data_IF_819618674150
#
_entry.id   IF_819618674150
#
_cell.length_a   1.000
_cell.length_b   1.000
_cell.length_c   1.000
_cell.angle_alpha   90.00
_cell.angle_beta   90.00
_cell.angle_gamma   90.00
#
_symmetry.space_group_name_H-M   'P 1'
#
loop_
_entity.id
_entity.type
_entity.pdbx_description
1 polymer ?
#
# COMPACT_ATOMS: atom_id res chain seq x y z
N UNK A 1 -30.65 -13.95 39.57
CA UNK A 1 -29.44 -13.75 39.69
C UNK A 1 -28.56 -13.62 38.36
N UNK A 2 -28.66 -14.93 37.88
CA UNK A 2 -27.58 -15.40 37.00
C UNK A 2 -28.20 -15.00 35.66
N UNK A 3 -29.24 -14.02 35.41
CA UNK A 3 -29.70 -13.39 34.01
C UNK A 3 -28.89 -11.99 34.33
N UNK A 4 -29.08 -11.26 35.28
CA UNK A 4 -28.91 -10.10 35.46
C UNK A 4 -26.97 -10.18 35.55
N UNK A 5 -26.27 -11.12 36.03
CA UNK A 5 -25.05 -11.03 35.47
C UNK A 5 -24.27 -11.24 34.38
N UNK A 6 -25.25 -11.93 33.31
CA UNK A 6 -25.59 -12.34 31.75
C UNK A 6 -25.59 -10.87 30.75
N UNK A 7 -26.47 -10.05 31.53
CA UNK A 7 -27.36 -9.08 30.78
C UNK A 7 -25.59 -7.81 31.23
N UNK A 8 -24.98 -8.05 32.48
CA UNK A 8 -24.59 -6.93 33.22
C UNK A 8 -23.05 -7.51 32.24
N UNK A 9 -22.89 -8.51 31.82
CA UNK A 9 -21.47 -9.08 31.06
C UNK A 9 -21.75 -8.64 29.66
N UNK A 10 -22.93 -8.92 29.05
CA UNK A 10 -23.07 -8.57 27.37
C UNK A 10 -22.90 -6.54 27.69
N UNK A 11 -23.51 -6.14 28.39
CA UNK A 11 -23.39 -4.42 28.60
C UNK A 11 -21.85 -3.82 28.92
N UNK A 12 -21.05 -4.87 29.32
CA UNK A 12 -19.62 -4.36 29.83
C UNK A 12 -19.12 -4.64 28.63
N UNK A 13 -19.03 -6.05 27.53
CA UNK A 13 -18.59 -6.32 26.47
C UNK A 13 -19.36 -5.48 25.22
N UNK A 14 -19.92 -4.84 25.42
CA UNK A 14 -20.50 -3.63 24.37
C UNK A 14 -19.91 -2.36 24.48
N UNK A 15 -19.56 -2.28 25.96
CA UNK A 15 -19.02 -0.91 26.26
C UNK A 15 -17.62 -0.85 25.79
N UNK A 16 -17.12 -2.16 26.24
CA UNK A 16 -15.46 -2.46 25.85
C UNK A 16 -14.64 -2.38 24.23
N UNK A 17 -15.78 -3.02 23.95
CA UNK A 17 -16.18 -2.68 22.16
C UNK A 17 -16.19 -1.74 21.21
N UNK A 18 -17.19 -0.58 22.15
CA UNK A 18 -17.04 1.15 21.68
C UNK A 18 -16.09 1.46 21.85
N UNK A 19 -15.61 1.03 23.32
CA UNK A 19 -14.11 2.24 23.64
C UNK A 19 -12.75 1.25 22.69
N UNK A 20 -13.04 0.62 22.18
CA UNK A 20 -11.89 0.16 21.54
C UNK A 20 -12.20 0.55 20.11
N UNK A 21 -13.21 0.56 19.36
CA UNK A 21 -13.65 1.04 18.29
C UNK A 21 -13.00 2.81 17.66
N UNK A 22 -13.65 3.40 19.12
CA UNK A 22 -13.48 4.90 19.06
C UNK A 22 -11.94 5.14 19.21
N UNK A 23 -11.28 4.65 20.05
CA UNK A 23 -9.71 4.44 19.90
C UNK A 23 -9.26 4.00 18.87
N UNK A 24 -9.46 3.02 18.11
CA UNK A 24 -8.70 3.05 16.67
C UNK A 24 -9.44 3.86 15.53
N UNK A 25 -10.54 4.45 15.81
CA UNK A 25 -10.33 5.81 15.00
C UNK A 25 -9.87 6.74 14.80
N UNK A 26 -9.18 7.30 16.43
CA UNK A 26 -9.23 8.35 16.68
C UNK A 26 -7.73 8.13 16.61
N UNK A 27 -6.78 7.22 16.58
CA UNK A 27 -5.43 6.66 16.09
C UNK A 27 -5.20 6.35 14.69
N UNK A 28 -6.53 6.20 13.39
CA UNK A 28 -6.54 5.92 12.24
C UNK A 28 -6.57 7.41 12.08
N UNK A 29 -7.26 8.41 12.35
CA UNK A 29 -7.67 10.03 11.87
C UNK A 29 -6.43 11.07 12.44
N UNK A 30 -5.89 10.39 13.47
CA UNK A 30 -4.27 11.29 14.00
C UNK A 30 -3.10 10.69 12.83
N UNK A 31 -2.97 9.30 12.62
CA UNK A 31 -2.28 8.78 11.33
C UNK A 31 -2.29 9.45 10.26
N UNK A 32 -4.17 9.55 9.90
CA UNK A 32 -4.06 10.01 8.31
C UNK A 32 -3.58 11.64 8.58
N UNK A 33 -3.72 12.33 9.59
CA UNK A 33 -3.25 13.87 9.39
C UNK A 33 -1.78 13.77 9.54
N UNK A 34 -0.90 13.10 10.19
CA UNK A 34 0.02 13.09 9.79
C UNK A 34 0.50 12.52 8.92
N UNK A 35 0.30 11.92 7.60
CA UNK A 35 0.57 11.23 6.48
C UNK A 35 0.23 12.73 5.61
N UNK A 36 -1.27 13.14 5.83
CA UNK A 36 -1.42 14.57 5.36
C UNK A 36 -0.49 15.82 5.45
N UNK A 37 0.19 16.26 6.52
CA UNK A 37 1.31 16.96 6.71
C UNK A 37 2.38 16.70 6.39
N UNK A 38 2.79 14.96 5.77
CA UNK A 38 3.72 14.79 5.76
C UNK A 38 3.92 14.59 3.81
N UNK A 39 2.80 14.72 3.17
CA UNK A 39 2.36 14.48 1.90
C UNK A 39 2.96 16.53 1.71
N UNK A 40 2.04 17.33 2.76
CA UNK A 40 2.25 18.88 2.28
C UNK A 40 3.35 19.35 2.14
N UNK A 41 4.15 18.59 2.81
CA UNK A 41 5.49 19.17 3.26
C UNK A 41 6.56 18.73 2.19
N UNK A 42 6.47 17.02 1.69
CA UNK A 42 7.36 16.66 0.53
C UNK A 42 7.31 17.42 -0.89
N UNK A 43 5.34 17.65 -1.16
CA UNK A 43 5.53 18.17 -2.07
C UNK A 43 5.74 19.60 -2.50
N UNK A 44 5.63 20.46 -0.68
CA UNK A 44 6.98 21.95 -1.14
C UNK A 44 8.52 21.62 -1.42
N UNK A 45 8.96 20.57 -0.53
CA UNK A 45 10.25 19.99 -0.68
C UNK A 45 10.53 20.26 -2.89
N UNK A 46 9.32 18.68 -3.40
CA UNK A 46 9.45 18.67 -4.89
C UNK A 46 9.11 19.99 -5.58
N UNK A 47 8.21 20.60 -5.05
CA UNK A 47 8.26 21.73 -6.14
C UNK A 47 9.22 22.96 -5.94
N UNK A 48 9.99 23.30 -4.62
CA UNK A 48 11.33 23.95 -4.50
C UNK A 48 12.45 23.20 -5.00
N UNK A 49 12.33 21.96 -5.28
CA UNK A 49 13.89 21.57 -5.92
C UNK A 49 13.34 21.50 -7.58
N UNK A 50 12.26 21.15 -7.87
CA UNK A 50 11.54 21.25 -9.31
C UNK A 50 12.32 22.99 -9.63
N UNK A 51 12.11 23.59 -9.21
CA UNK A 51 12.42 25.67 -9.03
C UNK A 51 13.97 25.40 -9.22
N UNK A 52 14.78 24.84 -8.63
CA UNK A 52 16.12 25.02 -8.57
C UNK A 52 16.82 24.70 -10.07
N UNK A 53 15.92 24.28 -11.07
CA UNK A 53 16.65 23.71 -12.16
C UNK A 53 17.57 22.11 -12.28
N UNK A 54 17.78 22.11 -12.85
CA UNK A 54 18.61 20.54 -13.35
C UNK A 54 20.35 21.38 -13.77
N UNK A 55 19.98 22.53 -14.40
CA UNK A 55 21.44 22.78 -14.77
C UNK A 55 22.55 23.68 -13.84
N UNK A 56 23.87 23.40 -13.66
CA UNK A 56 24.84 24.27 -13.21
C UNK A 56 24.42 25.14 -12.00
N UNK A 57 24.01 24.48 -10.99
CA UNK A 57 23.49 25.36 -10.09
C UNK A 57 24.64 26.51 -9.69
N UNK A 58 24.36 27.72 -9.08
CA UNK A 58 25.00 28.50 -8.83
C UNK A 58 25.09 28.16 -7.16
N UNK A 59 25.63 29.41 -6.72
CA UNK A 59 26.12 29.04 -5.03
C UNK A 59 25.16 29.34 -4.42
N UNK A 60 24.16 30.27 -5.02
CA UNK A 60 22.92 30.50 -4.28
C UNK A 60 21.64 29.30 -3.69
N UNK A 61 21.82 28.52 -5.46
CA UNK A 61 21.15 27.19 -5.89
C UNK A 61 22.09 25.81 -4.65
N UNK A 62 22.76 26.14 -4.81
CA UNK A 62 23.80 25.25 -3.92
C UNK A 62 23.13 25.22 -2.44
N UNK A 63 23.15 26.45 -1.67
CA UNK A 63 22.91 26.88 -0.70
C UNK A 63 21.54 26.34 -0.42
N UNK A 64 20.50 26.09 -1.19
CA UNK A 64 19.45 25.86 -1.17
C UNK A 64 18.95 24.28 -1.50
N UNK A 65 19.85 23.80 -2.23
CA UNK A 65 19.59 22.44 -1.89
C UNK A 65 20.24 22.07 -1.48
N UNK A 66 20.54 22.34 -0.10
CA UNK A 66 21.24 21.73 1.14
C UNK A 66 20.63 22.05 1.82
N UNK A 67 19.75 22.98 2.02
CA UNK A 67 18.50 22.80 2.86
C UNK A 67 17.49 22.26 2.68
N UNK A 68 16.54 22.51 1.18
CA UNK A 68 16.23 21.63 0.96
C UNK A 68 17.02 19.17 1.28
N UNK A 69 17.98 19.47 1.08
CA UNK A 69 18.38 18.38 1.46
C UNK A 69 18.09 17.68 3.17
N UNK A 70 18.41 18.80 3.74
CA UNK A 70 18.17 19.10 5.37
C UNK A 70 16.72 18.59 5.97
N UNK A 71 15.93 19.31 4.70
CA UNK A 71 14.26 19.03 5.16
C UNK A 71 14.12 17.92 4.91
N UNK A 72 14.10 17.44 3.77
CA UNK A 72 13.98 16.21 3.21
C UNK A 72 14.32 14.91 4.45
N UNK A 73 15.87 15.50 4.88
CA UNK A 73 16.32 14.23 5.94
C UNK A 73 15.03 14.29 7.39
N UNK A 74 14.96 15.45 7.83
CA UNK A 74 14.17 15.69 9.31
C UNK A 74 12.59 15.07 9.02
N UNK A 75 12.15 15.37 7.52
CA UNK A 75 11.03 14.57 7.11
C UNK A 75 10.88 12.94 7.15
N UNK A 76 12.32 12.88 6.85
CA UNK A 76 12.40 10.85 6.66
C UNK A 76 12.52 10.83 8.31
N UNK A 77 13.19 11.04 9.01
CA UNK A 77 13.56 10.65 10.36
C UNK A 77 11.66 10.95 11.01
N UNK A 78 10.92 11.91 10.93
CA UNK A 78 9.90 12.46 11.33
C UNK A 78 8.82 10.97 10.73
N UNK A 79 9.11 10.29 9.47
CA UNK A 79 8.62 9.04 9.50
C UNK A 79 9.08 8.13 10.16
N UNK A 80 10.33 7.94 10.01
CA UNK A 80 10.63 7.03 10.93
C UNK A 80 10.00 6.82 12.44
N UNK A 81 10.03 7.76 12.60
CA UNK A 81 9.76 8.06 14.12
C UNK A 81 7.91 7.90 14.21
N UNK A 82 7.50 7.91 13.34
CA UNK A 82 5.83 7.67 13.65
C UNK A 82 5.84 6.48 13.19
N UNK A 83 6.43 5.73 11.99
CA UNK A 83 6.28 4.23 12.31
C UNK A 83 6.41 3.74 13.54
N UNK A 84 7.71 4.07 14.66
CA UNK A 84 8.26 3.31 15.72
C UNK A 84 7.03 3.62 16.54
N UNK A 85 6.33 5.07 16.65
CA UNK A 85 5.12 5.13 17.71
C UNK A 85 3.79 4.39 17.91
N UNK A 86 3.46 3.83 17.15
CA UNK A 86 2.06 3.68 16.43
C UNK A 86 2.45 1.76 16.30
N UNK A 87 2.10 0.99 17.23
CA UNK A 87 2.29 -0.50 17.09
C UNK A 87 1.34 -1.61 16.45
N UNK A 88 0.18 -0.84 15.92
CA UNK A 88 -0.70 -0.96 14.24
C UNK A 88 -0.03 -0.89 13.37
N UNK A 89 0.78 0.00 13.14
CA UNK A 89 1.95 0.16 11.52
C UNK A 89 2.51 -1.43 11.74
N UNK A 90 3.06 -1.80 12.57
CA UNK A 90 3.83 -2.72 12.53
C UNK A 90 2.93 -4.26 12.11
N UNK A 91 1.77 -4.11 12.33
CA UNK A 91 0.86 -5.58 12.19
C UNK A 91 0.42 -5.50 10.64
N UNK A 92 0.68 -4.58 10.07
CA UNK A 92 0.13 -4.37 8.30
C UNK A 92 1.43 -4.01 7.99
N UNK A 93 1.54 -5.53 7.10
CA UNK A 93 2.69 -6.05 6.24
C UNK A 93 3.41 -4.90 5.45
N UNK A 94 1.75 -4.46 4.70
CA UNK A 94 1.41 -3.62 3.47
C UNK A 94 2.04 -2.24 3.80
N UNK A 95 1.73 -1.41 4.69
CA UNK A 95 1.91 -0.39 5.47
C UNK A 95 3.29 -0.67 6.36
N UNK A 96 3.97 -1.85 6.38
CA UNK A 96 5.55 -1.61 6.48
C UNK A 96 6.44 -1.90 5.81
N UNK A 97 5.78 -2.20 4.61
CA UNK A 97 6.73 -2.36 2.78
C UNK A 97 6.49 -0.70 2.27
N UNK A 98 5.65 0.12 3.00
CA UNK A 98 5.31 1.20 2.20
C UNK A 98 5.89 2.27 3.24
N UNK A 99 6.86 2.01 3.75
CA UNK A 99 7.38 2.79 5.24
C UNK A 99 8.69 2.86 4.85
N UNK A 100 9.01 1.11 4.45
CA UNK A 100 10.74 0.91 3.76
C UNK A 100 10.93 1.39 2.33
N UNK A 101 9.49 1.45 1.78
CA UNK A 101 10.07 2.45 0.48
C UNK A 101 10.09 3.91 0.46
N UNK A 102 9.54 4.09 1.42
CA UNK A 102 9.27 6.00 1.40
C UNK A 102 10.74 6.14 2.20
N UNK A 103 11.16 5.35 2.97
CA UNK A 103 12.58 5.82 4.05
C UNK A 103 13.23 5.50 2.46
N UNK A 104 13.52 4.40 2.06
CA UNK A 104 14.39 4.76 0.91
C UNK A 104 14.26 5.63 -0.56
N UNK A 105 13.29 6.13 -0.81
CA UNK A 105 12.91 7.09 -1.48
C UNK A 105 13.21 8.30 -0.95
N UNK A 106 12.97 8.59 0.19
CA UNK A 106 13.12 10.00 0.89
C UNK A 106 15.13 9.98 1.65
N UNK A 107 15.87 9.09 1.48
CA UNK A 107 16.91 8.70 1.73
C UNK A 107 17.43 9.41 0.34
N UNK A 108 17.13 8.53 -0.94
CA UNK A 108 17.96 8.57 -2.47
C UNK A 108 17.69 9.95 -2.96
N UNK A 109 16.51 10.66 -2.22
CA UNK A 109 16.31 12.63 -2.71
C UNK A 109 16.92 13.23 -2.17
N UNK A 110 17.36 12.60 -0.64
CA UNK A 110 17.60 13.60 -0.08
C UNK A 110 19.74 13.56 0.02
N UNK A 111 19.99 12.63 -0.59
CA UNK A 111 21.81 12.18 -1.13
C UNK A 111 21.66 13.51 -2.09
N UNK A 112 20.68 12.72 -3.06
CA UNK A 112 20.83 13.39 -4.61
C UNK A 112 20.50 15.06 -4.60
N UNK A 113 20.39 15.60 -3.56
CA UNK A 113 20.21 17.10 -2.87
C UNK A 113 21.58 17.76 -2.66
N UNK A 114 21.93 16.89 -1.76
CA UNK A 114 23.31 17.03 -1.18
C UNK A 114 24.55 16.83 -1.85
N UNK A 115 24.77 15.84 -2.90
CA UNK A 115 25.59 15.65 -3.88
C UNK A 115 25.19 17.11 -5.19
N UNK A 116 25.03 17.71 -4.90
CA UNK A 116 23.72 18.63 -6.55
C UNK A 116 23.32 17.74 -7.55
N UNK A 117 23.47 16.44 -7.32
CA UNK A 117 22.46 15.91 -8.61
C UNK A 117 21.23 15.91 -8.91
N UNK A 118 20.70 17.21 -8.56
CA UNK A 118 19.17 17.92 -9.50
C UNK A 118 18.75 16.86 -10.38
N UNK A 119 18.67 16.03 -10.74
CA UNK A 119 18.72 15.27 -11.87
C UNK A 119 17.48 14.30 -11.89
N UNK A 120 17.03 14.01 -12.72
CA UNK A 120 15.88 13.28 -13.14
C UNK A 120 15.30 12.31 -11.84
N UNK A 121 16.12 11.51 -11.40
CA UNK A 121 16.54 10.60 -10.56
C UNK A 121 15.70 11.42 -8.79
N UNK A 122 16.34 12.48 -8.65
CA UNK A 122 16.00 12.86 -7.42
C UNK A 122 14.77 13.68 -7.46
N UNK A 123 14.19 13.99 -8.24
CA UNK A 123 12.67 14.66 -8.89
C UNK A 123 11.48 13.43 -8.80
N UNK A 124 11.97 12.00 -9.35
CA UNK A 124 11.39 11.05 -9.75
C UNK A 124 11.28 10.38 -8.14
N UNK A 125 12.30 10.19 -7.39
CA UNK A 125 12.43 9.93 -5.71
C UNK A 125 11.41 10.40 -5.03
N UNK A 126 11.76 11.81 -5.34
CA UNK A 126 10.44 12.59 -4.62
C UNK A 126 8.78 12.17 -5.08
N UNK A 127 8.53 12.35 -6.36
CA UNK A 127 7.49 11.81 -6.80
C UNK A 127 6.81 10.68 -6.09
N UNK A 128 7.55 9.65 -6.49
CA UNK A 128 7.02 8.39 -6.04
C UNK A 128 7.00 8.11 -4.49
N UNK A 129 7.46 9.35 -3.87
CA UNK A 129 7.35 9.39 -2.32
C UNK A 129 5.98 10.13 -1.85
N UNK A 130 5.72 11.05 -2.50
CA UNK A 130 4.76 11.75 -3.04
C UNK A 130 3.22 10.71 -3.65
N UNK A 131 3.84 10.38 -4.22
CA UNK A 131 2.40 8.96 -4.68
C UNK A 131 1.99 8.36 -3.25
N UNK A 132 3.07 7.39 -2.85
CA UNK A 132 2.67 6.37 -1.78
C UNK A 132 2.23 7.11 -0.63
N UNK A 133 2.49 8.38 -0.21
CA UNK A 133 2.14 9.30 0.94
C UNK A 133 0.57 9.70 0.89
N UNK A 134 0.82 10.10 -0.60
CA UNK A 134 -1.23 10.44 -0.92
C UNK A 134 -1.80 8.83 -0.87
N UNK A 135 -1.40 7.87 -1.25
CA UNK A 135 -1.99 6.49 -1.20
C UNK A 135 -2.10 6.22 0.25
N UNK A 136 -1.16 6.34 1.12
CA UNK A 136 -1.84 5.80 2.55
C UNK A 136 -2.94 7.04 3.08
N UNK A 137 -2.87 8.25 2.99
CA UNK A 137 -4.04 9.46 3.44
C UNK A 137 -5.29 8.64 2.67
N UNK A 138 -5.28 8.08 1.45
CA UNK A 138 -6.87 7.49 0.53
C UNK A 138 -7.02 7.07 1.58
N UNK A 139 -6.26 5.64 1.39
CA UNK A 139 -6.45 4.39 2.28
C UNK A 139 -6.93 4.59 3.73
N UNK A 140 -6.56 5.66 4.23
CA UNK A 140 -7.11 5.85 5.95
C UNK A 140 -8.80 6.55 5.71
N UNK A 141 -8.40 7.66 4.78
CA UNK A 141 -9.71 8.50 4.46
C UNK A 141 -10.66 7.94 4.28
N UNK A 142 -11.17 6.68 3.15
CA UNK A 142 -11.81 5.92 2.49
C UNK A 142 -12.60 5.04 4.04
N UNK A 143 -12.03 4.79 4.73
CA UNK A 143 -11.99 3.93 5.68
C UNK A 143 -12.86 4.75 6.86
N UNK A 144 -12.43 6.21 7.21
CA UNK A 144 -12.97 6.80 8.25
C UNK A 144 -14.44 7.42 7.73
N UNK A 145 -14.62 7.30 6.10
CA UNK A 145 -16.16 7.73 5.66
C UNK A 145 -17.31 6.31 5.51
N UNK A 146 -16.36 4.63 5.41
CA UNK A 146 -17.29 3.80 5.30
C UNK A 146 -17.68 3.74 6.63
N UNK A 147 -16.94 3.50 7.63
CA UNK A 147 -17.38 3.68 9.28
C UNK A 147 -18.42 4.53 9.74
N UNK A 148 -18.46 6.21 9.20
CA UNK A 148 -18.96 6.99 9.38
C UNK A 148 -20.33 6.96 8.46
N UNK A 149 -20.64 6.53 7.75
CA UNK A 149 -21.91 6.00 7.19
C UNK A 149 -22.37 4.91 7.73
N UNK A 150 -21.80 3.51 8.59
CA UNK A 150 -22.66 2.65 8.98
C UNK A 150 -23.05 3.00 10.26
N UNK A 151 -22.24 4.01 11.16
CA UNK A 151 -23.42 4.32 12.55
C UNK A 151 -24.29 5.45 12.00
N UNK A 152 -24.59 5.80 11.07
CA UNK A 152 -25.60 6.75 10.50
C UNK A 152 -26.67 5.37 10.56
N UNK A 153 -26.59 4.67 9.79
CA UNK A 153 -27.43 3.70 9.50
C UNK A 153 -27.96 2.51 10.40
N UNK A 154 -27.68 2.54 11.74
CA UNK A 154 -27.32 1.92 12.92
C UNK A 154 -28.20 2.64 13.76
N UNK A 155 -28.40 4.20 13.55
CA UNK A 155 -28.53 5.04 14.72
C UNK A 155 -30.42 5.71 14.40
N UNK A 156 -30.46 4.65 12.95
CA UNK A 156 -32.02 4.98 12.60
C UNK A 156 -32.59 4.13 12.31
N UNK A 157 -33.26 2.96 13.10
CA UNK A 157 -34.59 2.27 13.03
C UNK A 157 -34.55 1.24 14.23
N UNK A 158 -36.01 1.63 15.07
CA UNK A 158 -36.46 0.66 16.34
C UNK A 158 -36.48 -0.57 15.46
N UNK A 159 -36.31 -1.65 16.53
CA UNK A 159 -36.78 -2.90 16.36
C UNK A 159 -36.37 -4.02 15.09
N UNK A 160 -35.03 -3.96 14.90
CA UNK A 160 -35.12 -5.36 13.77
C UNK A 160 -33.80 -6.33 14.29
N UNK A 161 -34.42 -8.04 14.69
CA UNK A 161 -33.02 -8.65 15.02
C UNK A 161 -32.36 -9.07 13.66
N UNK A 162 -31.07 -8.68 13.25
CA UNK A 162 -30.17 -8.91 11.92
C UNK A 162 -29.44 -9.39 12.95
N UNK A 163 -28.42 -10.50 12.53
CA UNK A 163 -27.32 -11.28 12.69
C UNK A 163 -26.26 -9.93 12.74
N UNK A 164 -25.41 -9.36 13.87
CA UNK A 164 -24.11 -9.10 13.80
C UNK A 164 -23.21 -10.48 14.02
N UNK A 165 -22.87 -10.93 12.66
CA UNK A 165 -21.49 -11.69 12.53
C UNK A 165 -20.01 -10.92 12.71
N UNK A 166 -19.42 -11.24 13.81
CA UNK A 166 -18.24 -10.56 13.80
C UNK A 166 -17.61 -9.34 14.93
N UNK A 167 -18.39 -9.10 16.22
CA UNK A 167 -17.54 -8.45 17.25
C UNK A 167 -16.03 -8.89 17.78
N UNK A 168 -15.03 -8.38 16.50
CA UNK A 168 -13.83 -8.51 17.14
C UNK A 168 -13.69 -7.34 17.25
N UNK A 169 -12.16 -6.83 18.23
CA UNK A 169 -11.79 -5.59 18.15
C UNK A 169 -11.17 -5.58 16.68
N UNK A 170 -11.02 -4.26 16.33
CA UNK A 170 -10.95 -3.88 14.98
C UNK A 170 -9.68 -3.16 14.86
N UNK A 171 -9.31 -4.00 14.09
CA UNK A 171 -7.18 -3.12 13.97
C UNK A 171 -7.33 -2.07 13.38
N UNK A 172 -6.09 -1.04 13.65
CA UNK A 172 -6.03 0.05 13.59
C UNK A 172 -6.44 0.32 12.11
N UNK A 173 -5.57 -0.50 11.07
CA UNK A 173 -5.66 -0.95 9.76
C UNK A 173 -5.83 -1.79 9.67
N UNK A 174 -8.02 -1.80 8.79
CA UNK A 174 -8.41 -3.10 8.27
C UNK A 174 -7.66 -3.79 7.55
N UNK A 175 -7.76 -5.33 6.44
CA UNK A 175 -7.40 -5.71 5.54
C UNK A 175 -7.37 -4.72 3.82
N UNK A 176 -8.40 -4.49 4.58
CA UNK A 176 -8.86 -3.88 2.92
C UNK A 176 -8.32 -2.60 2.57
N UNK A 177 -8.30 -1.47 3.65
CA UNK A 177 -6.78 -0.69 3.44
C UNK A 177 -5.73 -1.56 3.21
N UNK A 178 -5.26 -2.35 3.73
CA UNK A 178 -3.94 -3.13 3.08
C UNK A 178 -3.78 -3.28 1.58
N UNK A 179 -5.12 -4.54 1.03
CA UNK A 179 -5.39 -4.49 -0.18
C UNK A 179 -5.62 -3.12 -1.17
N UNK A 180 -5.80 -2.15 -0.90
CA UNK A 180 -6.09 -0.84 -1.74
C UNK A 180 -4.64 -0.39 -1.61
N UNK A 181 -3.95 -0.01 -0.68
CA UNK A 181 -2.68 0.28 -0.48
C UNK A 181 -1.91 -0.62 -1.17
N UNK A 182 -1.69 -2.55 -1.01
CA UNK A 182 -0.88 -2.96 -2.16
C UNK A 182 -1.41 -2.56 -4.21
N UNK A 183 -2.54 -2.70 -3.99
CA UNK A 183 -3.04 -2.01 -5.25
C UNK A 183 -2.14 -1.03 -5.88
N UNK A 184 -1.91 0.43 -5.19
CA UNK A 184 -2.10 1.49 -5.91
C UNK A 184 -0.36 1.18 -5.75
N UNK A 185 0.62 0.71 -5.02
CA UNK A 185 1.86 0.21 -4.81
C UNK A 185 2.36 -0.51 -5.94
N UNK A 186 1.72 -1.31 -6.67
CA UNK A 186 1.72 -2.23 -7.52
C UNK A 186 1.44 -1.36 -8.76
N UNK A 187 0.18 -0.69 -8.68
CA UNK A 187 0.31 0.21 -10.37
C UNK A 187 1.39 1.52 -10.00
N UNK A 188 1.91 1.81 -8.91
CA UNK A 188 3.35 2.57 -8.88
C UNK A 188 4.90 1.60 -9.47
N UNK A 189 5.05 0.78 -9.10
CA UNK A 189 5.65 -0.07 -9.41
C UNK A 189 5.46 -0.76 -11.30
N UNK A 190 4.22 -0.69 -11.64
CA UNK A 190 4.32 -0.95 -13.25
C UNK A 190 4.60 0.43 -14.03
N UNK A 191 4.24 1.67 -13.65
CA UNK A 191 4.57 2.75 -13.95
C UNK A 191 6.44 3.33 -14.54
N UNK A 192 7.10 2.71 -12.76
CA UNK A 192 8.17 2.76 -13.16
C UNK A 192 8.78 1.70 -14.21
N UNK A 193 8.28 0.35 -13.63
CA UNK A 193 8.68 -0.15 -15.19
C UNK A 193 8.60 -0.02 -16.38
N UNK A 194 7.27 0.53 -17.15
CA UNK A 194 7.45 1.24 -18.06
C UNK A 194 8.37 2.27 -18.54
N UNK A 195 8.43 3.50 -17.29
CA UNK A 195 9.32 4.65 -17.04
C UNK A 195 10.56 4.12 -17.71
N UNK A 196 11.53 3.00 -16.63
CA UNK A 196 12.47 2.35 -16.90
C UNK A 196 12.75 2.00 -18.84
N UNK A 197 11.70 1.70 -19.23
CA UNK A 197 11.34 0.61 -20.31
C UNK A 197 11.98 1.47 -21.58
N UNK A 198 11.40 2.85 -21.18
CA UNK A 198 11.33 4.09 -22.10
C UNK A 198 12.87 4.98 -22.30
N UNK A 199 13.62 4.82 -21.27
CA UNK A 199 14.98 5.33 -21.25
C UNK A 199 15.68 4.30 -22.15
N UNK A 200 16.61 5.16 -23.07
CA UNK A 200 17.36 5.17 -23.57
C UNK A 200 18.82 4.52 -23.23
N UNK A 201 19.29 5.15 -21.65
CA UNK A 201 20.31 3.87 -21.26
C UNK A 201 19.62 3.56 -19.49
N UNK A 202 19.27 2.39 -19.25
CA UNK A 202 19.08 1.79 -18.30
C UNK A 202 20.01 1.62 -17.23
N UNK A 203 19.62 2.18 -15.64
CA UNK A 203 20.33 2.27 -14.65
C UNK A 203 20.20 0.67 -14.13
N UNK A 204 21.06 -0.32 -14.12
CA UNK A 204 20.93 -1.65 -13.83
C UNK A 204 20.68 -1.39 -12.25
N UNK A 205 20.82 -0.19 -11.17
CA UNK A 205 20.52 -0.94 -9.97
C UNK A 205 19.28 -0.12 -9.37
N UNK A 206 18.42 1.11 -10.38
CA UNK A 206 16.81 1.39 -11.14
C UNK A 206 16.01 0.03 -10.92
N UNK A 207 16.61 -0.87 -11.74
CA UNK A 207 15.94 -2.38 -12.68
C UNK A 207 15.93 -3.39 -11.64
N UNK A 208 16.95 -3.20 -10.82
CA UNK A 208 17.37 -4.58 -9.82
C UNK A 208 15.87 -4.12 -8.39
N UNK A 209 16.06 -2.98 -8.09
CA UNK A 209 15.06 -1.99 -7.34
C UNK A 209 13.93 -1.91 -7.65
N UNK A 210 13.52 -2.03 -8.66
CA UNK A 210 11.95 -2.78 -8.82
C UNK A 210 11.74 -4.16 -8.87
N UNK A 211 12.65 -4.42 -9.71
CA UNK A 211 12.68 -5.99 -9.72
C UNK A 211 12.24 -6.50 -7.94
N UNK A 212 12.83 -6.22 -7.19
CA UNK A 212 13.11 -6.49 -5.77
C UNK A 212 11.27 -5.42 -4.75
N UNK A 213 11.04 -5.03 -5.58
CA UNK A 213 9.88 -4.24 -4.62
C UNK A 213 8.61 -5.17 -5.22
N UNK A 214 8.46 -5.45 -7.04
CA UNK A 214 7.43 -6.27 -7.22
C UNK A 214 7.71 -7.88 -6.28
N UNK A 215 9.10 -7.97 -6.11
CA UNK A 215 8.23 -9.59 -5.49
C UNK A 215 8.29 -9.59 -4.00
N UNK A 216 8.92 -8.50 -3.43
CA UNK A 216 8.09 -8.15 -2.20
C UNK A 216 6.29 -7.66 -2.09
N UNK A 217 6.19 -7.01 -3.09
CA UNK A 217 4.76 -6.78 -3.07
C UNK A 217 3.40 -8.28 -3.46
N UNK A 218 4.34 -9.55 -4.17
CA UNK A 218 4.24 -10.14 -4.89
C UNK A 218 3.87 -10.95 -3.24
N UNK A 219 4.91 -10.86 -2.82
CA UNK A 219 4.80 -12.21 -1.48
C UNK A 219 4.09 -11.67 -0.36
N UNK A 220 4.00 -10.80 -0.14
CA UNK A 220 2.85 -9.57 0.87
C UNK A 220 1.90 -9.46 0.30
N UNK A 221 1.51 -9.88 -0.82
CA UNK A 221 -0.24 -9.94 -1.18
C UNK A 221 -0.54 -11.40 -0.89
N UNK A 222 0.12 -12.32 -1.58
CA UNK A 222 0.46 -13.38 -1.12
C UNK A 222 -0.68 -14.15 0.15
N UNK A 223 0.72 -13.63 1.03
CA UNK A 223 0.05 -13.97 2.54
C UNK A 223 -0.79 -12.48 2.90
N UNK A 224 -1.35 -11.63 2.40
CA UNK A 224 -2.69 -10.93 2.77
C UNK A 224 -3.67 -11.91 2.31
N UNK A 225 -3.69 -12.45 1.26
CA UNK A 225 -4.73 -13.37 0.89
C UNK A 225 -4.91 -14.10 1.70
N UNK A 226 -3.62 -14.97 1.94
CA UNK A 226 -4.56 -16.41 3.12
C UNK A 226 -4.46 -15.88 4.44
N UNK A 227 -4.08 -14.72 4.38
CA UNK A 227 -4.80 -13.95 6.10
C UNK A 227 -6.23 -13.80 6.21
N UNK A 228 -6.71 -13.17 4.87
CA UNK A 228 -8.26 -12.97 4.50
C UNK A 228 -9.40 -14.41 4.05
N UNK A 229 -8.60 -15.17 3.83
CA UNK A 229 -9.20 -16.53 3.12
C UNK A 229 -8.67 -17.76 4.19
N UNK A 230 -8.77 -18.01 5.71
CA UNK A 230 -8.25 -18.69 6.21
C UNK A 230 -8.94 -20.08 6.00
N UNK A 231 -9.42 -20.19 5.18
CA UNK A 231 -9.80 -21.90 4.98
C UNK A 231 -9.79 -21.83 2.91
N UNK A 232 -8.51 -22.31 2.83
CA UNK A 232 -7.96 -22.57 1.06
C UNK A 232 -8.48 -24.33 1.67
N UNK A 233 -9.63 -24.44 1.01
CA UNK A 233 -9.65 -25.60 0.46
C UNK A 233 -9.16 -26.20 -0.79
N UNK A 234 -8.46 -27.06 -0.44
CA UNK A 234 -7.50 -27.06 -1.90
C UNK A 234 -8.64 -27.47 -2.73
N UNK A 235 -8.94 -26.50 -3.67
CA UNK A 235 -10.10 -26.95 -4.54
C UNK A 235 -8.93 -27.73 -5.33
N UNK A 236 -9.00 -29.29 -5.51
CA UNK A 236 -7.93 -30.19 -6.13
C UNK A 236 -8.38 -30.00 -7.53
N UNK A 237 -7.48 -29.80 -8.47
CA UNK A 237 -6.74 -29.19 -10.07
C UNK A 237 -8.09 -30.01 -10.40
N UNK A 238 -9.14 -29.68 -11.33
CA UNK A 238 -10.36 -30.93 -11.80
C UNK A 238 -9.64 -31.16 -13.02
N UNK A 239 -9.14 -32.42 -12.87
CA UNK A 239 -8.87 -33.96 -13.85
C UNK A 239 -9.80 -34.05 -14.73
N UNK A 240 -11.31 -33.82 -14.72
CA UNK A 240 -11.92 -33.48 -15.98
C UNK A 240 -11.28 -32.44 -17.14
N UNK A 241 -9.83 -32.45 -17.75
CA UNK A 241 -9.49 -32.57 -19.06
C UNK A 241 -9.85 -33.89 -19.58
N UNK A 242 -11.15 -33.70 -20.45
CA UNK A 242 -11.95 -34.68 -21.09
C UNK A 242 -10.65 -34.58 -22.16
N UNK A 243 -9.93 -35.69 -22.14
CA UNK A 243 -8.69 -35.44 -23.58
C UNK A 243 -9.68 -35.72 -24.82
N UNK A 244 -9.18 -34.38 -25.85
CA UNK A 244 -9.84 -35.07 -26.84
C UNK A 244 -9.40 -36.42 -27.24
N UNK A 245 -9.99 -37.05 -27.84
CA UNK A 245 -10.02 -38.76 -28.19
C UNK A 245 -9.47 -38.28 -29.78
N UNK A 246 -8.23 -38.84 -30.29
CA UNK A 246 -7.82 -38.76 -31.22
C UNK A 246 -8.53 -39.51 -32.32
N UNK A 247 -9.28 -38.51 -33.26
CA UNK A 247 -9.81 -39.31 -34.19
C UNK A 247 -8.68 -40.66 -34.96
N UNK A 248 -9.69 -41.80 -35.33
CA UNK A 248 -8.81 -42.37 -35.89
C UNK A 248 -8.21 -41.76 -37.61
N UNK A 249 -6.84 -41.69 -37.50
CA UNK A 249 -6.67 -40.96 -39.28
C UNK A 249 -6.48 -42.51 -40.13
N UNK A 250 -7.31 -42.26 -40.98
CA UNK A 250 -7.88 -43.48 -42.05
C UNK A 250 -6.57 -43.38 -42.90
N UNK A 251 -6.29 -44.36 -42.72
CA UNK A 251 -5.08 -45.08 -43.56
C UNK A 251 -5.55 -44.68 -45.25
N UNK A 252 -4.56 -43.93 -45.91
CA UNK A 252 -3.99 -43.59 -47.17
C UNK A 252 -3.69 -45.11 -48.08
N UNK A 253 -4.70 -45.42 -48.85
CA UNK A 253 -4.51 -46.28 -49.58
C UNK A 253 -3.55 -45.93 -50.81
N UNK A 254 -2.21 -46.22 -50.71
CA UNK A 254 -1.69 -46.16 -51.88
C UNK A 254 -1.33 -48.05 -52.43
N UNK A 255 -2.19 -47.60 -54.04
CA UNK A 255 -1.72 -48.74 -55.05
C UNK A 255 -2.62 -48.28 -56.03
N UNK A 256 -2.27 -47.57 -57.25
CA UNK A 256 -0.86 -48.30 -58.00
C UNK A 256 -1.54 -48.05 -59.13
N UNK A 257 -0.30 -47.83 -60.12
CA UNK A 257 -0.24 -48.27 -61.61
C UNK A 257 -1.09 -47.77 -62.67
N UNK A 258 -1.11 -47.05 -63.63
CA UNK A 258 -0.98 -47.13 -65.04
C UNK A 258 -1.43 -48.12 -65.81
N UNK A 259 -1.75 -48.12 -66.99
CA UNK A 259 -0.89 -47.68 -68.30
C UNK A 259 -2.03 -46.13 -69.03
#
# INVERSE_FOLDING_TARGET
ALQHLRNALEEAQRLDEQAAQRQAEQARDALRKQYESMLETQSTIHDETVALGDDDLGRRQRSQARALAARQGELRDELLAMADQHEGLSEAPIFTLAHAQLDRLMAQSGAGLEERRIETRTNQSQRQAMTILASLVEVLQEQQQQQDESDFEDGSSGGGEGGGQGGGEQPVIPPVAELKLLRSMQQLVADQTRAISEQETRDDSEVRSVVDLQRQLFEQGASLIERMNPNPNPTEPDTNQETPNPEPINPVEEGGATP
#
